data_IF_181006887800
#
_entry.id   IF_181006887800
#
_cell.length_a   1.000
_cell.length_b   1.000
_cell.length_c   1.000
_cell.angle_alpha   90.00
_cell.angle_beta   90.00
_cell.angle_gamma   90.00
#
_symmetry.space_group_name_H-M   'P 1'
#
loop_
_entity.id
_entity.type
_entity.pdbx_description
1 polymer ?
#
# COMPACT_ATOMS: atom_id res chain seq x y z
N UNK A 1 9.91 32.71 15.21
CA UNK A 1 11.68 32.82 15.25
C UNK A 1 12.03 31.23 15.81
N UNK A 2 11.26 30.64 16.87
CA UNK A 2 11.25 28.92 17.38
C UNK A 2 11.49 27.94 16.96
N UNK A 3 10.79 27.46 15.86
CA UNK A 3 10.36 26.52 15.28
C UNK A 3 11.54 25.79 13.93
N UNK A 4 12.50 27.03 13.08
CA UNK A 4 13.73 27.09 12.69
C UNK A 4 14.61 26.31 13.43
N UNK A 5 14.94 26.06 14.93
CA UNK A 5 15.50 25.67 15.41
C UNK A 5 15.51 24.23 15.84
N UNK A 6 14.41 23.66 16.02
CA UNK A 6 14.06 22.54 16.07
C UNK A 6 14.18 21.96 14.95
N UNK A 7 14.07 22.20 13.85
CA UNK A 7 14.47 21.03 12.57
C UNK A 7 15.92 20.83 12.39
N UNK A 8 16.64 21.84 12.70
CA UNK A 8 18.14 21.84 12.48
C UNK A 8 18.57 20.65 13.52
N UNK A 9 18.31 20.47 14.44
CA UNK A 9 18.58 19.24 15.46
C UNK A 9 18.35 18.26 15.31
N UNK A 10 17.26 17.52 14.39
CA UNK A 10 16.91 16.27 13.74
C UNK A 10 17.89 15.84 12.76
N UNK A 11 18.39 17.10 11.70
CA UNK A 11 18.88 16.50 10.52
C UNK A 11 20.42 16.25 10.70
N UNK A 12 20.78 16.81 12.30
CA UNK A 12 22.30 16.85 12.34
C UNK A 12 22.08 15.14 13.02
N UNK A 13 21.47 14.47 14.06
CA UNK A 13 21.61 13.54 14.75
C UNK A 13 20.84 12.47 14.21
N UNK A 14 20.85 12.39 12.75
CA UNK A 14 20.56 11.57 11.67
C UNK A 14 21.54 11.44 11.23
N UNK A 15 22.60 12.66 11.07
CA UNK A 15 23.77 12.16 10.48
C UNK A 15 25.26 11.40 11.13
N UNK A 16 24.76 11.42 12.34
CA UNK A 16 25.50 10.83 13.65
C UNK A 16 25.49 9.13 14.26
N UNK A 17 24.42 9.17 13.88
CA UNK A 17 24.41 7.40 13.69
C UNK A 17 24.77 6.40 12.82
N UNK A 18 25.45 7.21 11.62
CA UNK A 18 25.93 6.26 10.67
C UNK A 18 27.33 6.12 10.05
N UNK A 19 27.90 6.48 11.11
CA UNK A 19 29.89 6.66 11.45
C UNK A 19 30.51 5.60 11.92
N UNK A 20 29.99 4.59 12.91
CA UNK A 20 30.24 3.86 13.29
C UNK A 20 29.42 1.76 12.97
N UNK A 21 29.88 2.14 11.84
CA UNK A 21 30.17 0.49 11.33
C UNK A 21 31.02 0.05 10.51
N UNK A 22 32.03 -0.41 11.53
CA UNK A 22 33.74 -0.68 10.24
C UNK A 22 33.04 -2.18 9.51
N UNK A 23 34.02 -1.99 8.36
CA UNK A 23 34.26 -2.63 7.43
C UNK A 23 34.19 -4.05 7.75
N UNK A 24 33.44 -4.67 6.15
CA UNK A 24 34.47 -5.92 5.87
C UNK A 24 33.90 -5.27 4.26
N UNK A 25 35.34 -6.04 3.53
CA UNK A 25 35.59 -5.64 2.31
C UNK A 25 34.99 -5.88 1.09
N UNK A 26 35.01 -4.92 0.38
CA UNK A 26 35.09 -5.21 -1.45
C UNK A 26 33.95 -5.90 -2.31
N UNK A 27 33.92 -5.64 -3.67
CA UNK A 27 33.97 -4.78 -4.69
C UNK A 27 32.96 -4.33 -5.41
N UNK A 28 33.44 -2.85 -6.31
CA UNK A 28 32.80 -2.78 -8.01
C UNK A 28 31.33 -2.34 -7.91
N UNK A 29 31.18 -1.28 -7.47
CA UNK A 29 30.60 0.13 -8.07
C UNK A 29 31.56 0.88 -9.03
N UNK A 30 31.31 0.78 -10.08
CA UNK A 30 31.69 1.66 -11.17
C UNK A 30 30.84 3.10 -10.59
N UNK A 31 31.20 4.04 -9.56
CA UNK A 31 30.52 5.55 -9.68
C UNK A 31 30.58 6.02 -11.19
N UNK A 32 29.46 5.87 -12.24
CA UNK A 32 29.35 6.66 -12.84
C UNK A 32 28.44 8.10 -12.45
N UNK A 33 29.43 8.94 -11.81
CA UNK A 33 29.21 10.24 -11.59
C UNK A 33 27.96 11.17 -12.32
N UNK A 34 27.18 10.61 -13.12
CA UNK A 34 25.75 11.68 -13.28
C UNK A 34 25.14 12.43 -12.64
N UNK A 35 25.29 13.81 -12.31
CA UNK A 35 24.31 14.39 -11.66
C UNK A 35 22.88 14.21 -11.18
N UNK A 36 22.70 12.85 -11.18
CA UNK A 36 21.31 12.72 -10.89
C UNK A 36 20.43 13.31 -10.07
N UNK A 37 19.87 14.07 -9.93
CA UNK A 37 18.83 15.05 -9.00
C UNK A 37 18.03 14.13 -8.60
N UNK A 38 17.53 13.25 -8.65
CA UNK A 38 17.08 12.09 -7.91
C UNK A 38 17.81 11.06 -7.13
N UNK A 39 17.55 11.05 -6.08
CA UNK A 39 17.74 9.97 -5.10
C UNK A 39 16.83 8.54 -4.67
N UNK A 40 16.86 7.59 -4.92
CA UNK A 40 15.72 6.69 -4.66
C UNK A 40 16.50 6.44 -3.17
N UNK A 41 15.11 6.33 -2.32
CA UNK A 41 15.16 6.02 -0.76
C UNK A 41 14.67 5.07 -0.89
N UNK A 42 13.04 4.30 -1.33
CA UNK A 42 12.57 2.83 -1.67
C UNK A 42 12.02 2.35 -2.21
N UNK A 43 12.02 1.08 -2.62
CA UNK A 43 11.01 0.24 -3.48
C UNK A 43 10.08 -0.85 -2.94
N UNK A 44 9.12 -0.92 -3.56
CA UNK A 44 8.47 -2.16 -3.57
C UNK A 44 7.37 -2.63 -4.33
N UNK A 45 6.75 -3.75 -4.08
CA UNK A 45 5.81 -4.37 -5.54
C UNK A 45 4.61 -4.47 -4.84
N UNK A 46 3.50 -4.22 -5.34
CA UNK A 46 2.12 -4.44 -4.82
C UNK A 46 1.38 -5.24 -5.77
N UNK A 47 1.10 -6.22 -5.33
CA UNK A 47 -0.06 -7.10 -5.59
C UNK A 47 -1.30 -7.08 -6.23
N UNK A 48 -1.84 -5.73 -6.50
CA UNK A 48 -3.09 -4.96 -6.71
C UNK A 48 -3.50 -5.14 -7.96
N UNK A 49 -4.00 -5.53 -8.90
CA UNK A 49 -4.35 -5.21 -10.23
C UNK A 49 -3.09 -6.23 -11.64
N UNK A 50 -2.59 -6.46 -11.31
CA UNK A 50 -1.62 -7.37 -11.95
C UNK A 50 -1.32 -8.68 -11.25
N UNK A 51 -1.21 -9.95 -12.70
CA UNK A 51 -0.76 -11.16 -12.16
C UNK A 51 0.83 -10.70 -11.97
N UNK A 52 1.65 -10.05 -12.25
CA UNK A 52 3.07 -9.44 -12.35
C UNK A 52 3.62 -8.63 -10.92
N UNK A 53 2.33 -7.99 -10.52
CA UNK A 53 2.41 -6.44 -9.63
C UNK A 53 2.56 -5.39 -10.21
N UNK A 54 2.88 -4.57 -9.29
CA UNK A 54 2.79 -2.99 -9.56
C UNK A 54 4.07 -2.64 -8.87
N UNK A 55 4.96 -2.03 -9.66
CA UNK A 55 6.57 -1.49 -8.93
C UNK A 55 6.52 -0.23 -8.23
N UNK A 56 7.05 -0.02 -7.35
CA UNK A 56 6.56 0.98 -6.70
C UNK A 56 8.10 2.08 -6.30
N UNK A 57 8.58 3.34 -6.47
CA UNK A 57 9.41 3.81 -6.17
C UNK A 57 9.12 5.14 -5.50
N UNK A 58 9.93 5.23 -4.75
CA UNK A 58 10.30 6.53 -3.87
C UNK A 58 11.56 7.13 -4.33
N UNK A 59 11.52 8.36 -4.39
CA UNK A 59 12.81 9.24 -4.31
C UNK A 59 12.28 10.36 -4.03
N UNK A 60 13.53 11.42 -3.61
CA UNK A 60 13.87 12.35 -3.64
C UNK A 60 14.64 13.17 -4.47
N UNK A 61 14.13 14.62 -4.76
CA UNK A 61 15.11 15.43 -5.22
C UNK A 61 15.54 16.06 -4.45
N UNK A 62 17.18 16.16 -4.71
CA UNK A 62 18.02 16.34 -3.83
C UNK A 62 18.51 18.12 -3.94
N UNK A 63 17.62 19.06 -5.34
CA UNK A 63 17.65 19.82 -5.34
C UNK A 63 16.10 20.65 -4.88
N UNK A 64 14.94 20.20 -5.36
CA UNK A 64 13.94 20.76 -4.92
C UNK A 64 13.45 20.01 -3.61
N UNK A 65 14.04 19.45 -3.15
CA UNK A 65 13.45 18.40 -2.43
C UNK A 65 12.27 17.96 -2.18
N UNK A 66 11.63 18.11 -3.46
CA UNK A 66 10.35 16.99 -3.15
C UNK A 66 10.59 15.81 -3.00
N UNK A 67 9.13 15.14 -2.68
CA UNK A 67 9.17 13.43 -2.59
C UNK A 67 8.58 13.03 -3.93
N UNK A 68 9.09 12.15 -4.90
CA UNK A 68 8.54 11.35 -6.21
C UNK A 68 8.19 10.00 -5.64
N UNK A 69 6.72 9.95 -5.88
CA UNK A 69 6.33 8.43 -5.99
C UNK A 69 6.22 8.32 -7.55
N UNK A 70 6.84 7.00 -7.80
CA UNK A 70 6.82 6.32 -9.24
C UNK A 70 5.90 4.75 -9.18
N UNK A 71 5.11 5.01 -9.98
CA UNK A 71 4.58 3.35 -10.48
C UNK A 71 4.54 2.83 -11.81
N UNK A 72 4.94 1.88 -11.98
CA UNK A 72 5.37 0.86 -13.32
C UNK A 72 4.05 -0.37 -13.24
N UNK A 73 3.02 -0.58 -14.20
CA UNK A 73 2.30 -1.89 -14.45
C UNK A 73 2.58 -2.42 -15.54
N UNK A 74 3.38 -3.77 -15.18
CA UNK A 74 3.18 -4.31 -16.61
C UNK A 74 1.98 -5.20 -17.13
N UNK A 75 1.56 -5.34 -18.06
CA UNK A 75 0.04 -6.38 -18.68
C UNK A 75 1.12 -6.62 -20.35
N UNK A 76 0.04 -7.88 -20.33
CA UNK A 76 0.76 -8.42 -22.06
C UNK A 76 0.15 -7.07 -22.93
N UNK A 77 -0.88 -6.61 -23.07
CA UNK A 77 -1.43 -5.37 -24.18
C UNK A 77 -1.23 -4.17 -24.07
N UNK A 78 0.10 -3.71 -22.72
CA UNK A 78 0.28 -2.31 -22.37
C UNK A 78 0.94 -2.47 -21.54
N UNK A 79 1.61 -1.21 -20.22
CA UNK A 79 1.72 -0.71 -19.70
C UNK A 79 1.07 0.58 -18.95
N UNK A 80 1.21 0.79 -17.44
CA UNK A 80 0.54 1.59 -17.04
C UNK A 80 1.47 2.48 -16.44
N UNK A 81 2.16 3.60 -16.23
CA UNK A 81 2.58 4.28 -15.32
C UNK A 81 1.84 5.69 -14.28
N UNK A 82 2.40 5.54 -13.13
CA UNK A 82 1.91 7.09 -12.19
C UNK A 82 3.41 7.60 -11.63
N UNK A 83 3.13 9.00 -11.88
CA UNK A 83 4.04 9.67 -11.01
C UNK A 83 3.52 10.99 -10.17
N UNK A 84 3.89 10.95 -9.06
CA UNK A 84 3.47 11.68 -8.05
C UNK A 84 4.34 12.76 -7.41
N UNK A 85 4.88 14.00 -7.20
CA UNK A 85 5.74 14.81 -6.59
C UNK A 85 4.60 15.56 -6.43
N UNK A 86 5.66 15.60 -4.69
CA UNK A 86 4.94 16.23 -3.22
C UNK A 86 5.68 16.60 -2.30
N UNK A 87 5.89 17.48 -1.54
CA UNK A 87 6.22 17.85 -0.29
C UNK A 87 5.06 18.19 1.01
N UNK A 88 4.63 17.36 1.74
CA UNK A 88 3.45 18.09 2.36
C UNK A 88 2.32 17.57 1.70
N UNK A 89 2.40 18.07 0.69
CA UNK A 89 1.19 18.06 -0.11
C UNK A 89 1.53 17.58 -1.60
N UNK A 90 0.01 16.68 -2.40
CA UNK A 90 0.57 16.86 -3.62
C UNK A 90 0.65 18.05 -4.46
N UNK A 91 1.38 18.42 -5.25
CA UNK A 91 2.04 19.06 -6.11
C UNK A 91 2.00 18.66 -7.79
N UNK A 92 1.94 17.53 -7.89
CA UNK A 92 1.56 17.29 -9.71
C UNK A 92 1.71 15.56 -9.20
N UNK A 93 0.43 15.09 -10.34
CA UNK A 93 -0.12 13.86 -10.38
C UNK A 93 0.64 13.65 -12.03
N UNK A 94 0.80 12.62 -12.59
CA UNK A 94 0.43 12.42 -13.90
C UNK A 94 0.07 10.64 -13.69
N UNK A 95 -0.77 10.12 -14.85
CA UNK A 95 -0.88 9.01 -15.32
C UNK A 95 -0.96 8.70 -17.02
N UNK A 96 -0.07 7.80 -17.32
CA UNK A 96 0.20 7.37 -18.62
C UNK A 96 -0.54 5.87 -18.88
N UNK A 97 -0.54 5.52 -19.74
CA UNK A 97 -1.24 4.56 -20.47
C UNK A 97 -0.76 4.47 -21.62
N UNK A 98 -0.01 3.36 -21.95
CA UNK A 98 0.60 3.05 -23.29
C UNK A 98 -0.08 1.84 -23.62
N UNK A 99 -0.45 1.42 -24.63
CA UNK A 99 -0.63 0.27 -25.31
C UNK A 99 0.61 -0.42 -26.44
N UNK A 100 0.80 -0.96 -26.76
CA UNK A 100 1.76 -1.79 -27.50
C UNK A 100 0.93 -1.89 -28.58
N UNK A 101 1.95 -1.95 -29.75
CA UNK A 101 1.64 -1.51 -31.14
C UNK A 101 1.11 -3.22 -31.58
N UNK A 102 1.93 -3.99 -30.92
CA UNK A 102 1.63 -5.55 -31.16
C UNK A 102 1.55 -6.21 -29.98
N UNK A 103 0.96 -7.34 -29.24
CA UNK A 103 1.00 -8.02 -28.03
C UNK A 103 2.51 -8.33 -27.77
N UNK A 104 2.84 -8.77 -26.65
CA UNK A 104 4.53 -9.19 -26.49
C UNK A 104 4.69 -10.72 -26.75
N UNK A 105 3.41 -11.57 -26.83
CA UNK A 105 3.59 -13.00 -27.66
C UNK A 105 3.96 -13.15 -28.93
N UNK A 106 3.77 -11.26 -29.66
CA UNK A 106 3.93 -11.42 -30.64
C UNK A 106 4.74 -10.82 -31.71
N UNK A 107 5.92 -10.25 -30.78
CA UNK A 107 6.67 -9.14 -30.95
C UNK A 107 8.05 -9.16 -30.15
N UNK A 108 8.97 -9.38 -30.01
CA UNK A 108 10.76 -9.35 -29.55
C UNK A 108 11.17 -7.37 -29.07
N UNK A 109 10.22 -6.96 -30.44
CA UNK A 109 10.22 -5.61 -30.26
C UNK A 109 9.62 -4.95 -29.94
N UNK A 110 9.09 -4.53 -28.51
CA UNK A 110 8.47 -4.15 -27.93
C UNK A 110 8.34 -2.34 -28.83
N UNK A 111 7.27 -2.05 -29.05
CA UNK A 111 6.68 -0.63 -29.60
C UNK A 111 5.70 -0.02 -28.98
N UNK A 112 5.62 1.18 -27.92
CA UNK A 112 5.00 1.76 -26.90
C UNK A 112 3.79 2.87 -27.52
N UNK A 113 2.84 3.16 -27.60
CA UNK A 113 2.13 4.14 -27.79
C UNK A 113 1.60 4.49 -26.57
N UNK A 114 1.18 6.14 -26.65
CA UNK A 114 0.85 6.28 -25.32
C UNK A 114 -1.03 6.58 -25.97
N UNK A 115 -1.58 5.45 -25.23
CA UNK A 115 -3.23 5.73 -25.08
C UNK A 115 -4.22 6.88 -24.35
N UNK A 116 -3.35 7.17 -23.41
CA UNK A 116 -4.00 8.15 -22.57
C UNK A 116 -3.06 8.63 -21.67
N UNK A 117 -3.22 10.00 -21.57
CA UNK A 117 -2.20 10.99 -20.81
C UNK A 117 -3.34 11.84 -19.73
N UNK A 118 -3.23 11.83 -18.51
CA UNK A 118 -4.06 12.26 -17.54
C UNK A 118 -3.11 12.92 -16.57
N UNK A 119 -3.88 14.07 -15.93
CA UNK A 119 -3.06 15.33 -14.62
C UNK A 119 -3.93 15.25 -13.69
N UNK A 120 -3.86 16.49 -12.59
CA UNK A 120 -4.64 16.51 -11.43
C UNK A 120 -5.80 17.73 -12.39
N UNK A 121 -5.30 18.09 -13.26
CA UNK A 121 -6.35 19.23 -14.16
C UNK A 121 -7.16 18.87 -15.44
N UNK A 122 -7.16 17.49 -15.73
CA UNK A 122 -8.02 16.89 -16.93
C UNK A 122 -9.36 16.76 -16.15
N UNK A 123 -9.51 16.70 -15.49
CA UNK A 123 -10.76 16.48 -15.05
C UNK A 123 -11.02 16.15 -13.47
N UNK A 124 -12.56 16.68 -12.90
CA UNK A 124 -12.71 16.28 -11.51
C UNK A 124 -13.09 14.95 -10.97
N UNK A 125 -13.24 14.02 -11.73
CA UNK A 125 -12.77 12.45 -11.29
C UNK A 125 -11.54 12.49 -11.47
N UNK A 126 -11.19 12.64 -12.37
CA UNK A 126 -9.20 12.14 -12.58
C UNK A 126 -8.45 12.48 -11.65
N UNK A 127 -9.03 13.72 -11.24
CA UNK A 127 -7.95 14.33 -10.00
C UNK A 127 -8.88 13.36 -8.83
N UNK A 128 -10.08 12.86 -8.43
CA UNK A 128 -10.20 11.73 -7.42
C UNK A 128 -9.71 10.67 -7.53
N UNK A 129 -9.61 10.41 -8.61
CA UNK A 129 -8.90 8.86 -9.02
C UNK A 129 -7.28 8.97 -8.37
N UNK A 130 -6.81 10.03 -9.08
CA UNK A 130 -5.21 10.21 -8.95
C UNK A 130 -5.53 10.54 -7.65
N UNK A 131 -5.92 11.00 -6.48
CA UNK A 131 -5.35 11.63 -4.78
C UNK A 131 -6.02 10.31 -4.37
N UNK A 132 -7.11 8.97 -4.84
CA UNK A 132 -7.01 8.07 -4.04
C UNK A 132 -5.81 7.05 -4.33
N UNK A 133 -5.41 6.96 -5.86
CA UNK A 133 -3.86 6.39 -6.09
C UNK A 133 -2.89 6.66 -5.13
N UNK A 134 -2.86 7.68 -5.11
CA UNK A 134 -1.49 8.58 -4.45
C UNK A 134 -1.50 8.38 -2.98
N UNK A 135 -2.85 8.57 -2.33
CA UNK A 135 -2.81 8.05 -0.56
C UNK A 135 -2.60 6.43 -0.66
N UNK A 136 -3.07 6.09 -1.30
CA UNK A 136 -2.63 4.15 -1.17
C UNK A 136 -0.89 3.98 -1.56
N UNK A 137 -0.24 4.74 -2.38
CA UNK A 137 1.31 4.65 -2.57
C UNK A 137 2.05 4.99 -1.46
N UNK A 138 1.14 6.23 -0.82
CA UNK A 138 2.11 6.98 0.36
C UNK A 138 1.87 6.54 1.75
N UNK A 139 0.82 5.65 1.80
CA UNK A 139 0.25 4.88 3.34
C UNK A 139 1.63 3.28 2.83
N UNK A 140 1.60 3.05 1.86
CA UNK A 140 2.36 2.04 1.96
C UNK A 140 3.75 2.47 1.44
N UNK A 141 4.46 3.38 1.21
CA UNK A 141 6.04 3.55 1.23
C UNK A 141 6.23 4.50 2.98
N UNK A 142 5.29 4.65 3.28
CA UNK A 142 5.47 6.14 4.81
C UNK A 142 4.33 5.64 5.61
N UNK A 143 3.94 4.19 5.79
CA UNK A 143 3.71 3.72 7.23
C UNK A 143 4.42 3.94 8.31
N UNK A 144 3.36 4.55 8.64
CA UNK A 144 3.02 5.40 10.43
C UNK A 144 2.98 4.21 11.21
N UNK A 145 3.99 4.12 12.12
CA UNK A 145 4.13 3.01 13.26
C UNK A 145 2.81 3.02 13.47
N UNK A 146 2.35 1.82 13.76
CA UNK A 146 0.83 1.78 14.15
C UNK A 146 0.69 1.66 15.96
N UNK A 147 -0.18 2.35 16.11
CA UNK A 147 0.18 2.63 17.55
C UNK A 147 -0.13 1.51 18.26
N UNK A 148 0.38 1.43 19.27
CA UNK A 148 0.62 -0.13 20.03
C UNK A 148 -0.60 -0.52 20.99
N UNK A 149 -1.77 0.37 21.33
CA UNK A 149 -3.10 -0.37 21.48
C UNK A 149 -3.63 -0.88 20.68
N UNK A 150 -3.30 -0.71 19.18
CA UNK A 150 -3.91 -2.15 18.59
C UNK A 150 -3.44 -3.37 18.16
N UNK A 151 -1.91 -3.18 19.32
CA UNK A 151 -1.39 -4.48 19.09
C UNK A 151 -2.28 -5.92 19.40
N UNK A 152 -2.15 -6.96 18.74
CA UNK A 152 -2.79 -8.24 19.37
C UNK A 152 -3.04 -8.84 18.59
N UNK A 153 -3.23 -10.66 18.42
CA UNK A 153 -4.15 -10.99 17.49
C UNK A 153 -5.77 -11.07 17.62
N UNK A 154 -6.88 -11.11 16.02
CA UNK A 154 -7.70 -10.73 16.51
C UNK A 154 -8.77 -11.63 15.61
N UNK A 155 -9.56 -12.38 16.21
CA UNK A 155 -10.12 -13.40 15.68
C UNK A 155 -11.76 -13.31 15.51
N UNK A 156 -12.34 -13.94 14.52
CA UNK A 156 -14.07 -13.80 14.23
C UNK A 156 -13.95 -15.18 13.65
N UNK A 157 -15.18 -15.66 14.12
CA UNK A 157 -15.52 -16.83 13.04
C UNK A 157 -17.02 -16.27 12.49
N UNK A 158 -17.21 -16.55 11.52
CA UNK A 158 -18.56 -15.99 10.83
C UNK A 158 -19.37 -17.67 10.65
N UNK A 159 -20.78 -17.42 10.82
CA UNK A 159 -21.65 -18.45 10.59
C UNK A 159 -21.56 -19.65 11.55
N UNK A 160 -20.80 -19.12 12.46
CA UNK A 160 -20.57 -20.46 13.50
C UNK A 160 -21.60 -21.98 13.83
N UNK A 161 -23.15 -21.42 14.22
CA UNK A 161 -24.12 -21.77 13.98
C UNK A 161 -25.37 -22.70 12.91
N UNK A 162 -24.07 -22.63 11.86
CA UNK A 162 -25.11 -23.04 10.40
C UNK A 162 -24.73 -24.27 10.56
N UNK A 163 -25.60 -25.30 9.72
CA UNK A 163 -25.81 -26.36 9.72
C UNK A 163 -24.66 -27.07 8.70
N UNK A 164 -24.83 -26.14 7.60
CA UNK A 164 -24.13 -26.10 6.46
C UNK A 164 -22.34 -25.95 7.05
N UNK A 165 -21.14 -26.49 7.32
CA UNK A 165 -19.99 -26.08 7.65
C UNK A 165 -18.84 -25.72 6.86
N UNK A 166 -19.71 -25.77 5.21
CA UNK A 166 -19.24 -25.45 4.08
C UNK A 166 -19.06 -23.26 4.87
N UNK A 167 -20.05 -22.52 4.89
CA UNK A 167 -20.68 -21.41 5.23
C UNK A 167 -19.67 -20.92 6.48
N UNK A 168 -19.23 -21.83 6.95
CA UNK A 168 -18.06 -21.18 8.53
C UNK A 168 -16.93 -20.92 7.78
N UNK A 169 -16.74 -19.48 8.20
CA UNK A 169 -15.28 -18.64 7.54
C UNK A 169 -14.51 -19.09 8.76
N UNK A 170 -12.82 -18.51 9.16
CA UNK A 170 -12.66 -18.14 10.29
C UNK A 170 -11.55 -17.03 9.88
N UNK A 171 -11.56 -15.78 10.17
CA UNK A 171 -10.95 -14.86 10.10
C UNK A 171 -9.96 -14.72 11.04
N UNK A 172 -8.91 -13.79 10.76
CA UNK A 172 -7.72 -13.60 11.63
C UNK A 172 -6.89 -12.16 11.44
N UNK A 173 -6.69 -11.28 12.09
CA UNK A 173 -5.97 -10.61 11.93
C UNK A 173 -4.53 -9.96 12.78
N UNK A 174 -3.89 -10.54 12.72
CA UNK A 174 -2.60 -10.15 13.61
C UNK A 174 -1.85 -8.82 13.18
N UNK A 175 -1.92 -8.11 14.10
CA UNK A 175 -1.29 -6.15 14.63
C UNK A 175 -0.13 -6.25 15.31
N UNK A 176 0.44 -5.81 14.72
CA UNK A 176 2.17 -5.95 15.35
C UNK A 176 2.63 -3.94 15.08
N UNK A 177 3.53 -4.25 15.85
CA UNK A 177 4.23 -2.80 15.67
C UNK A 177 4.99 -2.84 13.70
N UNK A 178 5.17 -3.48 12.77
CA UNK A 178 5.36 -3.96 11.90
C UNK A 178 4.70 -4.01 10.46
N UNK A 179 3.61 -4.56 10.96
CA UNK A 179 2.77 -5.31 10.12
C UNK A 179 1.27 -5.48 10.50
N UNK A 180 0.09 -5.45 9.41
CA UNK A 180 -0.94 -5.80 9.80
C UNK A 180 -1.43 -6.92 8.65
N UNK A 181 -1.70 -7.75 9.08
CA UNK A 181 -1.79 -9.34 8.44
C UNK A 181 -3.28 -9.76 8.45
N UNK A 182 -3.79 -9.59 7.09
CA UNK A 182 -5.73 -10.79 6.95
C UNK A 182 -5.23 -11.74 6.99
N UNK A 183 -5.70 -12.91 7.44
CA UNK A 183 -6.14 -14.22 6.43
C UNK A 183 -7.44 -14.48 6.94
N UNK A 184 -8.32 -14.92 5.88
CA UNK A 184 -9.40 -15.60 5.99
C UNK A 184 -9.35 -16.97 5.33
N UNK A 185 -10.31 -18.09 6.06
CA UNK A 185 -10.18 -19.37 5.66
C UNK A 185 -11.50 -19.82 5.68
N UNK A 186 -12.12 -20.59 4.97
CA UNK A 186 -13.13 -21.71 4.69
C UNK A 186 -13.24 -22.30 3.68
N UNK A 187 -14.41 -23.50 3.21
CA UNK A 187 -14.90 -24.11 2.01
C UNK A 187 -14.49 -22.86 1.01
N UNK A 188 -13.27 -24.00 -0.07
CA UNK A 188 -13.09 -23.22 -1.08
C UNK A 188 -11.82 -21.50 -1.15
N UNK A 189 -12.11 -21.41 -0.14
CA UNK A 189 -11.44 -19.72 0.00
C UNK A 189 -10.14 -19.91 1.66
N UNK A 190 -9.22 -19.52 0.42
CA UNK A 190 -7.79 -19.18 1.25
C UNK A 190 -7.52 -17.97 1.08
N UNK A 191 -7.39 -16.47 1.76
CA UNK A 191 -7.11 -15.49 1.46
C UNK A 191 -5.91 -14.92 2.75
N UNK A 192 -4.72 -13.96 2.43
CA UNK A 192 -3.81 -13.89 3.19
C UNK A 192 -3.56 -12.41 2.75
N UNK A 193 -3.61 -11.60 3.43
CA UNK A 193 -3.10 -10.07 2.72
C UNK A 193 -2.49 -9.35 3.87
N UNK A 194 -1.60 -8.86 3.30
CA UNK A 194 -0.67 -7.43 3.86
C UNK A 194 -1.31 -6.51 4.10
N UNK A 195 -1.70 -5.58 5.34
CA UNK A 195 -2.32 -4.76 5.30
C UNK A 195 -1.72 -3.42 5.85
N UNK A 196 -1.95 -2.24 5.46
CA UNK A 196 -1.59 -0.76 6.05
C UNK A 196 -2.67 -0.24 7.13
N UNK A 197 -2.51 0.36 7.74
CA UNK A 197 -3.07 0.78 8.88
C UNK A 197 -2.61 2.39 9.03
N UNK A 198 -4.12 3.16 9.23
CA UNK A 198 -3.96 4.35 9.55
C UNK A 198 -5.34 4.85 11.04
N UNK A 199 -4.33 4.44 12.30
CA UNK A 199 -4.61 5.12 13.34
C UNK A 199 -5.66 7.08 13.53
N UNK A 200 -6.81 7.00 13.69
CA UNK A 200 -7.59 7.70 13.98
C UNK A 200 -8.35 7.77 14.94
N UNK A 201 -7.86 8.56 16.09
CA UNK A 201 -9.02 8.23 17.81
C UNK A 201 -8.93 6.82 17.79
N UNK A 202 -9.93 6.57 18.10
CA UNK A 202 -11.11 4.96 18.33
C UNK A 202 -10.56 3.96 17.26
N UNK A 203 -10.70 4.41 15.89
CA UNK A 203 -10.79 4.04 14.52
C UNK A 203 -9.28 3.57 13.54
N UNK A 204 -8.99 2.51 13.31
CA UNK A 204 -7.74 1.94 12.78
C UNK A 204 -8.39 1.29 11.30
N UNK A 205 -8.28 2.38 10.27
CA UNK A 205 -8.56 2.59 8.77
C UNK A 205 -7.60 1.44 8.20
N UNK A 206 -7.91 0.22 7.56
CA UNK A 206 -6.98 -0.73 6.70
C UNK A 206 -7.36 -0.41 5.73
N UNK A 207 -5.87 -0.61 4.74
CA UNK A 207 -6.06 -0.38 3.43
C UNK A 207 -5.30 -1.83 2.84
N UNK A 208 -5.43 -2.38 2.01
CA UNK A 208 -4.25 -3.50 1.07
C UNK A 208 -3.38 -2.85 0.95
N UNK A 209 -2.07 -3.45 1.29
CA UNK A 209 -0.80 -3.22 0.87
C UNK A 209 -0.20 -4.51 -0.30
N UNK A 210 -0.24 -5.55 0.40
CA UNK A 210 0.01 -6.55 -0.65
C UNK A 210 -1.06 -7.81 -1.06
N UNK A 211 -1.33 -8.67 -1.37
CA UNK A 211 -2.02 -9.57 -1.88
C UNK A 211 -0.40 -11.16 -1.98
N UNK A 212 -1.03 -11.82 -0.57
CA UNK A 212 -0.01 -13.15 -0.73
C UNK A 212 -0.68 -14.06 -0.97
N UNK A 213 -2.31 -14.29 -1.13
CA UNK A 213 -3.09 -15.32 -1.20
C UNK A 213 -4.43 -14.86 -1.37
N UNK A 214 -5.21 -15.17 -2.63
CA UNK A 214 -6.28 -14.94 -3.17
C UNK A 214 -7.44 -15.61 -3.70
N UNK A 215 -7.31 -16.90 -3.30
CA UNK A 215 -7.91 -18.34 -3.56
C UNK A 215 -9.54 -17.77 -2.94
N UNK A 216 -10.38 -18.08 -3.84
CA UNK A 216 -11.84 -17.41 -4.23
C UNK A 216 -12.10 -16.00 -4.71
N UNK A 217 -10.88 -15.15 -5.09
CA UNK A 217 -11.31 -14.09 -5.82
C UNK A 217 -11.83 -12.84 -5.64
N UNK A 218 -11.77 -12.71 -4.26
CA UNK A 218 -12.49 -11.44 -3.93
C UNK A 218 -11.64 -10.19 -3.11
N UNK A 219 -12.21 -9.06 -3.67
CA UNK A 219 -11.63 -8.18 -3.66
C UNK A 219 -11.81 -6.98 -1.70
N UNK A 220 -10.87 -7.25 -1.28
CA UNK A 220 -10.85 -6.45 0.24
C UNK A 220 -11.32 -4.99 -0.06
N UNK A 221 -12.35 -4.17 -0.01
CA UNK A 221 -12.84 -2.92 -0.28
C UNK A 221 -12.36 -1.85 0.72
N UNK A 222 -12.55 -0.72 -0.11
CA UNK A 222 -11.71 0.40 0.35
C UNK A 222 -12.25 1.26 1.47
N UNK A 223 -13.47 0.65 2.67
CA UNK A 223 -13.56 0.55 3.79
C UNK A 223 -13.07 0.15 5.02
N UNK A 224 -12.31 -0.77 4.95
CA UNK A 224 -12.07 -1.71 5.58
C UNK A 224 -11.67 -0.88 7.31
N UNK A 225 -12.28 -1.24 8.10
CA UNK A 225 -11.80 -0.42 9.54
C UNK A 225 -12.23 -1.77 10.67
N UNK A 226 -11.33 -1.46 11.60
CA UNK A 226 -11.79 -1.38 13.11
C UNK A 226 -11.98 0.02 13.99
N UNK A 227 -12.82 -1.05 14.93
CA UNK A 227 -13.55 0.35 15.77
C UNK A 227 -13.02 0.16 16.95
N UNK A 228 -12.08 0.27 18.09
CA UNK A 228 -12.30 0.62 19.45
C UNK A 228 -13.74 0.51 20.28
N UNK A 229 -14.26 0.45 21.03
CA UNK A 229 -15.48 0.71 22.11
C UNK A 229 -15.17 0.42 23.25
N UNK A 230 -14.63 1.05 24.21
CA UNK A 230 -13.80 0.80 25.51
C UNK A 230 -12.71 -0.84 25.53
N UNK A 231 -12.92 -1.23 25.68
CA UNK A 231 -12.00 -2.41 26.07
C UNK A 231 -12.39 -3.36 24.83
N UNK A 232 -13.68 -3.27 23.58
CA UNK A 232 -13.99 -4.23 22.72
C UNK A 232 -13.42 -3.44 21.12
N UNK A 233 -13.47 -4.59 20.10
CA UNK A 233 -12.66 -3.95 18.92
C UNK A 233 -13.77 -5.05 18.11
N UNK A 234 -14.06 -4.26 16.97
CA UNK A 234 -14.97 -4.23 16.08
C UNK A 234 -14.78 -4.11 14.81
N UNK A 235 -14.86 -5.05 13.83
CA UNK A 235 -14.55 -5.03 12.34
C UNK A 235 -15.95 -4.45 11.97
N UNK A 236 -15.27 -3.73 10.83
CA UNK A 236 -16.29 -3.02 9.60
C UNK A 236 -15.85 -3.66 8.22
N UNK A 237 -16.02 -4.15 7.43
CA UNK A 237 -15.64 -4.40 6.13
C UNK A 237 -16.50 -5.40 5.00
N UNK A 238 -17.07 -4.95 3.92
CA UNK A 238 -17.83 -5.38 3.00
C UNK A 238 -17.54 -6.77 2.90
N UNK A 239 -16.09 -7.18 2.65
CA UNK A 239 -16.01 -8.40 2.16
C UNK A 239 -16.89 -9.39 3.59
N UNK A 240 -16.15 -9.40 4.69
CA UNK A 240 -16.62 -9.64 6.23
C UNK A 240 -18.60 -10.02 5.55
N UNK A 241 -19.07 -8.69 5.46
CA UNK A 241 -20.59 -8.40 5.22
C UNK A 241 -21.13 -9.16 3.84
N UNK A 242 -20.18 -9.39 3.09
CA UNK A 242 -20.57 -10.51 1.88
C UNK A 242 -20.62 -11.91 2.07
N UNK A 243 -19.24 -12.69 3.04
CA UNK A 243 -19.40 -13.39 3.30
C UNK A 243 -20.32 -14.05 4.67
N UNK A 244 -20.83 -13.26 5.52
CA UNK A 244 -22.12 -13.69 6.61
C UNK A 244 -23.77 -13.24 5.88
N UNK A 245 -23.53 -12.49 4.75
CA UNK A 245 -24.99 -12.38 3.97
C UNK A 245 -25.72 -11.14 4.03
N UNK A 246 -24.78 -10.13 4.95
CA UNK A 246 -25.10 -9.52 5.79
C UNK A 246 -25.35 -8.07 5.37
N UNK A 247 -25.57 -6.77 4.88
CA UNK A 247 -25.48 -5.59 4.50
C UNK A 247 -24.92 -5.04 5.91
N UNK A 248 -24.04 -4.02 5.63
CA UNK A 248 -23.00 -2.99 6.36
C UNK A 248 -23.17 -3.39 7.79
N UNK A 249 -22.98 -4.44 8.15
CA UNK A 249 -22.80 -5.05 9.65
C UNK A 249 -21.48 -4.87 10.33
N UNK A 250 -21.24 -4.67 11.42
CA UNK A 250 -20.41 -4.66 12.62
C UNK A 250 -19.91 -5.52 13.10
N UNK A 251 -18.66 -6.46 13.11
CA UNK A 251 -18.31 -7.75 13.97
C UNK A 251 -17.65 -7.55 14.76
N UNK A 252 -17.92 -8.36 16.09
CA UNK A 252 -16.86 -7.84 17.47
C UNK A 252 -15.78 -9.48 16.95
N UNK A 253 -14.56 -8.65 17.05
CA UNK A 253 -13.18 -9.60 17.05
C UNK A 253 -13.55 -9.82 18.68
N UNK A 254 -12.74 -11.03 18.58
CA UNK A 254 -11.99 -11.86 19.95
C UNK A 254 -10.51 -11.22 19.61
N UNK A 255 -10.18 -11.10 20.76
CA UNK A 255 -8.67 -10.39 21.32
C UNK A 255 -8.25 -11.48 21.43
N UNK A 256 -7.00 -11.88 21.64
CA UNK A 256 -5.81 -12.80 22.21
C UNK A 256 -5.02 -12.28 22.84
#
# INVERSE_FOLDING_TARGET
MIIQKFLYRYIIYLFSVFIISCNSQNENTHTNNQNNSLQKLKDTIILDGSTEGEQIYLYVNKITLDSIIESEILGETGKERYSFTFNDQLKKANHILYSYEKPIYLSKNIKLKVSKEEDLYSSKEVKQKLNKKFMLYHNILFRKKIDCKWFGKYTLTLNQNNDDWREIYDIKIDISKDSIVYEAKGYQLYQRFLLSGISKKDTLFLYISNIEDNIGGVNFSEESKIIMKGEQFFIKNAYINSLSKKSNSSYKLEKE
#
